data_IF_395434821271
#
_entry.id   IF_395434821271
#
_cell.length_a   1.000
_cell.length_b   1.000
_cell.length_c   1.000
_cell.angle_alpha   90.00
_cell.angle_beta   90.00
_cell.angle_gamma   90.00
#
_symmetry.space_group_name_H-M   'P 1'
#
loop_
_entity.id
_entity.type
_entity.pdbx_description
1 polymer ?
#
# COMPACT_ATOMS: atom_id res chain seq x y z
N UNK A 1 -0.33 12.78 -18.90
CA UNK A 1 -1.26 13.76 -18.22
C UNK A 1 -1.12 14.27 -16.83
N UNK A 2 -1.12 15.76 -16.81
CA UNK A 2 -0.74 15.97 -15.83
C UNK A 2 -1.21 15.50 -14.31
N UNK A 3 -0.15 15.27 -13.68
CA UNK A 3 0.08 14.93 -12.10
C UNK A 3 0.53 15.78 -11.21
N UNK A 4 0.86 15.27 -10.15
CA UNK A 4 1.52 15.89 -9.24
C UNK A 4 3.10 16.11 -9.60
N UNK A 5 3.66 15.26 -9.92
CA UNK A 5 5.01 15.73 -10.72
C UNK A 5 4.80 16.87 -11.52
N UNK A 6 4.18 17.08 -12.74
CA UNK A 6 3.94 18.10 -13.65
C UNK A 6 3.43 19.13 -12.88
N UNK A 7 2.65 19.25 -11.84
CA UNK A 7 2.31 20.26 -10.87
C UNK A 7 3.66 21.15 -10.45
N UNK A 8 4.60 20.02 -9.63
CA UNK A 8 5.54 20.39 -9.04
C UNK A 8 6.62 21.25 -9.94
N UNK A 9 6.44 20.64 -11.52
CA UNK A 9 7.40 21.45 -12.39
C UNK A 9 7.47 22.83 -13.19
N UNK A 10 5.82 22.78 -12.53
CA UNK A 10 5.05 24.05 -13.51
C UNK A 10 3.95 25.13 -12.40
N UNK A 11 4.52 24.97 -11.34
CA UNK A 11 3.60 25.57 -10.38
C UNK A 11 4.73 26.45 -9.67
N UNK A 12 5.47 27.40 -10.47
CA UNK A 12 6.77 28.25 -9.95
C UNK A 12 6.32 29.36 -9.02
N UNK A 13 5.19 29.76 -8.99
CA UNK A 13 4.53 31.10 -7.36
C UNK A 13 4.89 30.41 -6.32
N UNK A 14 5.93 30.57 -5.41
CA UNK A 14 5.98 30.93 -4.07
C UNK A 14 4.39 30.72 -3.21
N UNK A 15 4.79 30.25 -1.99
CA UNK A 15 3.30 30.11 -1.34
C UNK A 15 3.21 31.44 -0.28
N UNK A 16 3.74 32.95 -0.96
CA UNK A 16 3.10 33.66 -0.52
C UNK A 16 2.30 34.91 -1.49
N UNK A 17 2.85 34.18 -3.00
CA UNK A 17 1.59 34.13 -4.34
C UNK A 17 0.85 34.09 -4.62
N UNK A 18 0.81 32.42 -4.64
CA UNK A 18 0.43 31.42 -4.62
C UNK A 18 0.27 30.43 -3.00
N UNK A 19 -1.36 30.80 -2.36
CA UNK A 19 -1.27 30.07 -1.15
C UNK A 19 -1.32 28.51 -1.19
N UNK A 20 -0.86 28.14 -0.12
CA UNK A 20 -1.03 26.54 0.10
C UNK A 20 -1.87 25.74 -0.24
N UNK A 21 -2.39 24.88 -1.22
CA UNK A 21 -3.66 24.12 -1.36
C UNK A 21 -3.20 22.18 -1.57
N UNK A 22 -4.16 21.97 -1.43
CA UNK A 22 -4.49 20.06 -1.36
C UNK A 22 -3.25 19.54 -2.15
N UNK A 23 -3.14 20.30 -3.56
CA UNK A 23 -2.09 19.35 -4.27
C UNK A 23 -0.23 19.65 -3.77
N UNK A 24 -0.40 20.77 -2.96
CA UNK A 24 0.81 20.96 -2.50
C UNK A 24 1.01 20.02 -0.93
N UNK A 25 -0.33 19.49 -0.48
CA UNK A 25 -0.57 18.89 0.74
C UNK A 25 0.04 17.23 0.34
N UNK A 26 -0.90 16.93 -0.67
CA UNK A 26 -0.71 15.45 -1.52
C UNK A 26 0.86 15.46 -1.88
N UNK A 27 1.44 16.39 -2.30
CA UNK A 27 2.72 16.15 -2.69
C UNK A 27 3.94 16.10 -1.14
N UNK A 28 3.63 16.68 -0.43
CA UNK A 28 4.43 16.77 1.04
C UNK A 28 3.73 15.79 2.05
N UNK A 29 2.55 14.97 1.70
CA UNK A 29 2.35 13.54 2.19
C UNK A 29 2.76 12.71 1.37
N UNK A 30 3.14 12.64 0.31
CA UNK A 30 3.66 11.60 -0.43
C UNK A 30 5.06 11.58 -0.08
N UNK A 31 5.67 12.40 0.01
CA UNK A 31 7.27 13.08 0.81
C UNK A 31 7.64 12.11 1.70
N UNK A 32 6.35 12.32 2.51
CA UNK A 32 6.75 11.33 4.09
C UNK A 32 6.74 9.76 4.08
N UNK A 33 6.28 9.37 2.54
CA UNK A 33 6.38 7.84 2.32
C UNK A 33 8.10 7.44 2.39
N UNK A 34 8.88 8.61 1.99
CA UNK A 34 10.17 7.91 1.81
C UNK A 34 10.78 7.56 3.18
N UNK A 35 11.74 6.74 2.93
CA UNK A 35 12.85 6.38 4.26
C UNK A 35 13.49 6.70 4.12
N UNK A 36 14.02 7.83 5.30
CA UNK A 36 14.95 8.43 5.48
C UNK A 36 16.22 8.04 6.45
N UNK A 37 17.17 7.53 5.96
CA UNK A 37 18.25 6.54 6.17
C UNK A 37 19.10 7.50 7.83
N UNK A 38 19.20 6.61 8.46
CA UNK A 38 19.81 6.96 9.69
C UNK A 38 20.96 7.95 9.90
N UNK A 39 21.74 7.77 8.80
CA UNK A 39 22.60 9.11 8.15
C UNK A 39 22.51 10.27 8.09
N UNK A 40 20.85 10.25 7.43
CA UNK A 40 20.54 11.79 7.45
C UNK A 40 20.08 12.12 8.84
N UNK A 41 21.18 12.64 9.55
CA UNK A 41 20.77 12.85 11.24
C UNK A 41 19.76 14.26 11.08
N UNK A 42 20.02 15.36 10.04
CA UNK A 42 19.48 16.25 9.88
C UNK A 42 17.57 16.59 9.90
N UNK A 43 17.10 15.87 9.34
CA UNK A 43 15.90 15.86 9.08
C UNK A 43 15.18 14.84 10.35
N UNK A 44 15.88 14.42 11.37
CA UNK A 44 15.53 13.52 12.50
C UNK A 44 15.55 14.39 13.50
N UNK A 45 16.76 15.54 13.52
CA UNK A 45 16.24 16.83 14.15
C UNK A 45 15.17 17.66 14.42
N UNK A 46 15.02 18.92 15.25
CA UNK A 46 14.22 19.68 14.79
C UNK A 46 15.01 21.10 14.17
N UNK A 47 16.53 20.77 14.06
CA UNK A 47 16.70 22.27 13.28
C UNK A 47 16.51 21.96 11.92
N UNK A 48 16.55 20.54 11.37
CA UNK A 48 15.99 19.85 9.60
C UNK A 48 16.78 20.44 8.67
N UNK A 49 16.52 19.90 7.35
CA UNK A 49 17.30 20.68 6.55
C UNK A 49 16.93 20.49 5.32
N UNK A 50 17.38 21.48 4.07
CA UNK A 50 16.33 21.88 3.17
C UNK A 50 16.00 20.76 2.54
N UNK A 51 15.08 20.99 1.60
CA UNK A 51 14.12 19.82 0.70
C UNK A 51 15.06 19.54 -0.58
N UNK A 52 16.22 20.27 -0.95
CA UNK A 52 17.28 20.21 -1.65
C UNK A 52 18.67 18.84 -1.15
N UNK A 53 18.63 18.92 0.14
CA UNK A 53 19.73 18.20 0.69
C UNK A 53 19.38 17.18 0.99
N UNK A 54 18.34 16.37 0.66
CA UNK A 54 17.70 15.09 0.45
C UNK A 54 18.13 14.49 -0.67
N UNK A 55 18.39 15.47 -1.61
CA UNK A 55 19.24 14.71 -3.16
C UNK A 55 20.33 14.20 -3.01
N UNK A 56 20.58 12.95 -2.24
CA UNK A 56 21.77 12.23 -1.57
C UNK A 56 21.93 10.96 -2.51
N UNK A 57 22.26 10.55 -3.47
CA UNK A 57 22.24 9.65 -4.23
C UNK A 57 22.55 7.96 -3.47
N UNK A 58 23.64 8.11 -2.62
CA UNK A 58 23.93 7.18 -1.63
C UNK A 58 22.88 6.51 -0.92
N UNK A 59 21.50 7.67 -0.62
CA UNK A 59 20.60 7.14 0.16
C UNK A 59 19.28 6.73 -0.48
N UNK A 60 19.55 6.89 -2.13
CA UNK A 60 18.28 6.30 -2.94
C UNK A 60 17.95 5.03 -2.70
N UNK A 61 18.94 3.87 -2.52
CA UNK A 61 18.46 2.78 -2.41
C UNK A 61 17.40 2.41 -1.11
N UNK A 62 17.31 2.88 -0.13
CA UNK A 62 16.97 2.87 1.13
C UNK A 62 15.71 3.78 1.28
N UNK A 63 15.74 5.25 0.72
CA UNK A 63 14.86 6.15 0.76
C UNK A 63 13.43 5.69 -0.33
N UNK A 64 14.10 4.72 -1.50
CA UNK A 64 12.68 4.55 -2.31
C UNK A 64 12.54 2.92 -2.66
N UNK A 65 13.11 2.39 -1.16
CA UNK A 65 12.46 0.73 -0.93
C UNK A 65 11.39 0.70 -0.67
N UNK A 66 10.81 -0.39 -0.51
CA UNK A 66 9.12 -0.56 -0.76
C UNK A 66 7.88 0.21 -0.89
N UNK A 67 8.33 1.18 -1.69
CA UNK A 67 6.93 2.27 -2.07
C UNK A 67 6.46 1.82 -3.29
N UNK A 68 5.35 2.14 -3.41
CA UNK A 68 4.71 1.95 -4.18
C UNK A 68 5.28 2.30 -5.66
N UNK A 69 5.36 3.89 -6.06
CA UNK A 69 5.83 3.74 -6.70
C UNK A 69 7.24 4.55 -6.91
N UNK A 70 8.43 3.60 -6.86
CA UNK A 70 9.60 4.33 -6.50
C UNK A 70 10.22 5.32 -7.72
N UNK A 71 9.97 4.71 -8.74
CA UNK A 71 10.40 6.04 -9.84
C UNK A 71 9.66 7.68 -10.12
N UNK A 72 8.42 7.48 -9.95
CA UNK A 72 8.00 8.50 -9.72
C UNK A 72 8.25 9.17 -8.48
N UNK A 73 8.00 8.38 -7.13
CA UNK A 73 8.87 9.50 -6.20
C UNK A 73 10.15 9.60 -6.30
N UNK A 74 11.01 9.03 -6.89
CA UNK A 74 12.11 10.08 -7.20
C UNK A 74 11.77 11.05 -7.95
N UNK A 75 11.18 11.10 -9.25
CA UNK A 75 11.12 12.06 -10.22
C UNK A 75 10.52 13.32 -9.25
N UNK A 76 9.69 13.16 -8.68
CA UNK A 76 9.08 14.10 -7.58
C UNK A 76 9.87 14.55 -6.65
N UNK A 77 10.71 14.02 -6.50
CA UNK A 77 11.47 14.97 -5.31
C UNK A 77 12.95 15.29 -6.12
N UNK A 78 12.94 15.16 -7.46
CA UNK A 78 14.29 15.90 -8.39
C UNK A 78 13.16 16.98 -8.48
N UNK A 79 11.94 16.87 -8.88
CA UNK A 79 11.04 18.29 -9.33
C UNK A 79 10.93 19.23 -8.17
N UNK A 80 10.95 19.02 -6.97
CA UNK A 80 10.49 19.46 -5.68
C UNK A 80 11.84 19.96 -5.17
N UNK A 81 13.22 19.39 -5.72
CA UNK A 81 14.15 19.91 -4.98
C UNK A 81 14.78 21.44 -6.49
N UNK A 82 14.38 21.23 -7.28
CA UNK A 82 14.44 22.23 -8.63
C UNK A 82 13.07 23.34 -8.84
N UNK A 83 12.33 23.14 -8.15
CA UNK A 83 11.10 24.10 -8.30
C UNK A 83 11.02 24.98 -7.27
N UNK A 84 11.15 26.76 -7.68
CA UNK A 84 11.29 27.80 -6.79
C UNK A 84 10.11 27.48 -5.57
N UNK A 85 9.11 26.86 -6.24
CA UNK A 85 8.05 27.04 -4.99
C UNK A 85 8.05 26.16 -3.93
N UNK A 86 8.96 25.25 -3.96
CA UNK A 86 9.19 23.77 -3.08
C UNK A 86 10.34 24.05 -2.39
N UNK A 87 11.61 24.00 -3.00
CA UNK A 87 13.16 24.36 -3.07
C UNK A 87 13.63 24.95 -2.06
N UNK A 88 12.73 25.90 -1.24
CA UNK A 88 13.26 26.49 0.07
C UNK A 88 12.62 25.97 1.27
N UNK A 89 11.89 24.99 1.27
CA UNK A 89 10.97 24.33 2.27
C UNK A 89 12.01 23.81 2.87
N UNK A 90 12.30 23.47 4.13
CA UNK A 90 13.06 22.70 5.50
C UNK A 90 12.08 22.01 5.84
N UNK A 91 12.75 20.58 5.57
CA UNK A 91 12.28 19.32 6.45
C UNK A 91 12.93 18.55 7.85
N UNK A 92 11.95 18.25 8.59
CA UNK A 92 12.53 18.23 10.03
C UNK A 92 11.47 17.43 11.02
N UNK A 93 12.24 16.76 11.78
CA UNK A 93 11.00 16.18 12.97
C UNK A 93 10.79 14.83 12.23
N UNK A 94 11.54 13.87 11.48
CA UNK A 94 11.73 12.81 10.88
C UNK A 94 11.16 11.71 11.93
N UNK A 95 9.94 11.11 12.27
CA UNK A 95 9.64 9.95 13.06
C UNK A 95 9.28 8.84 12.43
N UNK A 96 9.97 7.29 13.24
CA UNK A 96 9.27 6.49 12.49
C UNK A 96 9.31 5.45 13.65
N UNK A 97 8.13 4.53 13.54
CA UNK A 97 8.05 3.69 14.63
C UNK A 97 7.15 2.15 14.58
N UNK A 98 8.08 1.25 14.00
CA UNK A 98 7.30 0.06 13.44
C UNK A 98 7.51 -1.21 14.98
N UNK A 99 6.65 -1.62 15.26
CA UNK A 99 6.41 -2.13 16.41
C UNK A 99 5.46 -3.65 15.88
N UNK A 100 5.89 -4.96 15.79
CA UNK A 100 5.51 -6.06 15.12
C UNK A 100 4.15 -6.49 16.51
N UNK A 101 4.82 -6.72 17.98
CA UNK A 101 3.99 -7.30 18.82
C UNK A 101 3.00 -5.89 19.39
N UNK A 102 2.83 -4.64 18.59
CA UNK A 102 1.86 -3.57 19.27
C UNK A 102 0.83 -3.32 17.76
N UNK A 103 1.73 -4.00 16.78
CA UNK A 103 0.79 -4.12 15.97
C UNK A 103 0.39 -2.52 15.19
N UNK A 104 1.49 -1.65 15.23
CA UNK A 104 1.94 -0.20 15.12
C UNK A 104 2.89 -0.02 13.78
N UNK A 105 2.07 0.79 12.79
CA UNK A 105 3.19 1.01 11.75
C UNK A 105 3.02 2.61 11.52
N UNK A 106 3.68 3.43 12.22
CA UNK A 106 3.76 5.11 11.94
C UNK A 106 5.07 6.24 11.65
N UNK A 107 4.87 6.88 11.33
CA UNK A 107 5.56 7.71 10.74
C UNK A 107 5.07 8.89 10.02
N UNK A 108 6.00 10.12 10.70
CA UNK A 108 5.19 11.62 10.39
C UNK A 108 6.80 12.26 10.37
N UNK A 109 6.71 13.42 9.31
CA UNK A 109 7.49 14.56 9.51
C UNK A 109 6.79 15.48 8.93
N UNK A 110 7.53 16.57 9.39
CA UNK A 110 7.52 18.16 8.93
C UNK A 110 7.94 18.95 8.41
N UNK A 111 7.16 19.71 8.14
CA UNK A 111 7.84 20.59 7.01
C UNK A 111 7.89 22.51 7.35
N UNK A 112 8.85 23.41 7.32
CA UNK A 112 8.50 24.27 7.32
C UNK A 112 8.27 25.28 6.00
N UNK A 113 7.00 25.29 5.40
CA UNK A 113 6.31 25.86 4.46
C UNK A 113 7.28 27.24 4.15
N UNK A 114 7.08 28.17 4.94
CA UNK A 114 7.84 29.71 5.04
C UNK A 114 7.62 30.13 6.57
N UNK A 115 8.09 31.76 6.79
CA UNK A 115 8.22 32.07 8.33
C UNK A 115 6.69 31.92 8.79
N UNK A 116 6.45 31.34 9.69
CA UNK A 116 5.13 31.40 10.48
C UNK A 116 4.13 30.26 10.04
N UNK A 117 4.27 29.63 9.25
CA UNK A 117 3.83 28.69 8.46
C UNK A 117 4.54 26.89 8.20
N UNK A 118 3.69 26.15 8.98
CA UNK A 118 4.42 24.79 8.85
C UNK A 118 3.34 24.22 8.58
N UNK A 119 3.90 22.26 7.95
CA UNK A 119 2.83 21.49 7.66
C UNK A 119 2.99 20.14 7.96
N UNK A 120 2.79 19.79 8.57
CA UNK A 120 2.67 18.38 9.46
C UNK A 120 2.22 16.96 8.42
N UNK A 121 3.19 15.74 8.06
CA UNK A 121 2.96 15.09 7.44
C UNK A 121 2.56 13.57 7.91
N UNK A 122 1.74 12.85 8.04
CA UNK A 122 1.59 11.35 8.13
C UNK A 122 1.34 10.69 7.51
N UNK A 123 2.43 9.68 7.20
CA UNK A 123 2.72 8.79 6.56
C UNK A 123 1.04 7.93 6.53
N UNK A 124 0.67 7.34 5.14
CA UNK A 124 -0.09 6.15 4.86
C UNK A 124 0.88 4.81 5.20
N UNK A 125 0.18 3.61 5.21
CA UNK A 125 0.88 2.25 5.02
C UNK A 125 1.55 2.05 4.18
N UNK A 126 2.67 1.70 4.68
CA UNK A 126 3.76 0.84 3.59
C UNK A 126 3.55 -0.45 3.04
N UNK A 127 4.34 -1.45 2.47
CA UNK A 127 4.87 -2.28 2.22
C UNK A 127 4.06 -3.47 3.04
N UNK A 128 4.37 -3.12 4.39
CA UNK A 128 4.73 -3.78 5.56
C UNK A 128 3.05 -4.55 6.01
N UNK A 129 3.25 -5.67 6.33
CA UNK A 129 1.95 -6.86 7.11
C UNK A 129 1.69 -6.31 7.72
N UNK A 130 2.32 -5.61 8.39
CA UNK A 130 1.90 -4.97 9.89
C UNK A 130 1.22 -3.38 9.93
N UNK A 131 1.82 -2.71 8.97
CA UNK A 131 1.04 -1.98 8.46
C UNK A 131 -0.38 -2.21 8.07
N UNK A 132 -1.03 -2.73 7.28
CA UNK A 132 -2.21 -3.19 6.68
C UNK A 132 -2.90 -4.22 7.27
N UNK A 133 -2.62 -4.66 8.79
CA UNK A 133 -3.08 -5.41 9.84
C UNK A 133 -3.50 -4.32 10.52
N UNK A 134 -2.93 -2.99 10.88
CA UNK A 134 -3.32 -2.15 11.94
C UNK A 134 -4.76 -1.04 11.06
N UNK A 135 -4.21 -0.65 9.60
CA UNK A 135 -5.43 -0.45 8.83
C UNK A 135 -6.51 -0.96 9.05
N UNK A 136 -6.37 -2.34 9.01
CA UNK A 136 -7.94 -3.32 9.49
C UNK A 136 -8.59 -3.25 10.66
N UNK A 137 -7.28 -3.23 11.91
CA UNK A 137 -7.11 -2.69 13.15
C UNK A 137 -8.55 -2.01 13.20
N UNK A 138 -8.37 -0.69 12.42
CA UNK A 138 -9.48 0.88 12.56
C UNK A 138 -10.83 0.24 12.43
N UNK A 139 -11.59 -1.09 11.85
CA UNK A 139 -12.50 -1.58 11.92
C UNK A 139 -13.52 -1.98 13.29
N UNK A 140 -12.67 -2.15 14.36
CA UNK A 140 -13.11 -2.62 15.27
C UNK A 140 -12.18 -2.36 16.81
N UNK A 141 -10.72 -1.00 16.76
CA UNK A 141 -9.87 -0.69 17.80
C UNK A 141 -9.93 1.06 17.71
N UNK A 142 -10.12 0.96 18.88
CA UNK A 142 -10.28 2.54 19.03
C UNK A 142 -10.25 3.44 20.10
N UNK A 143 -8.51 4.26 20.04
CA UNK A 143 -7.81 4.44 18.59
C UNK A 143 -6.82 3.26 18.52
N UNK A 144 -6.50 2.71 17.35
CA UNK A 144 -5.16 2.33 16.87
C UNK A 144 -3.76 2.88 17.48
N UNK A 145 -2.95 1.73 17.51
CA UNK A 145 -1.62 2.61 18.80
C UNK A 145 -1.07 3.53 17.29
N UNK A 146 -1.07 4.07 15.96
CA UNK A 146 -0.52 4.68 15.31
C UNK A 146 -1.53 6.17 15.35
N UNK A 147 -2.63 6.03 15.55
CA UNK A 147 -3.42 7.59 16.02
C UNK A 147 -2.91 8.09 17.32
N UNK A 148 -2.22 7.26 18.30
CA UNK A 148 -2.14 7.89 19.74
C UNK A 148 -0.82 8.40 19.21
N UNK A 149 0.28 8.15 18.58
CA UNK A 149 1.53 8.06 18.04
C UNK A 149 1.66 9.66 17.33
N UNK A 150 0.54 9.33 16.09
CA UNK A 150 0.17 10.95 15.63
C UNK A 150 -0.80 12.06 16.53
N UNK A 151 -1.23 12.20 17.36
CA UNK A 151 -1.21 13.14 18.19
C UNK A 151 -0.48 13.50 18.90
N UNK A 152 0.70 12.09 19.34
CA UNK A 152 1.58 12.75 20.39
C UNK A 152 2.96 13.71 19.84
N UNK A 153 2.88 13.16 18.23
CA UNK A 153 3.91 13.52 17.37
C UNK A 153 3.68 14.99 17.08
N UNK A 154 2.12 15.54 16.80
CA UNK A 154 1.83 16.70 16.37
C UNK A 154 2.05 17.84 17.43
N UNK A 155 1.90 17.26 18.93
CA UNK A 155 2.11 17.93 19.51
C UNK A 155 3.43 18.53 20.02
N UNK A 156 4.53 17.57 19.89
CA UNK A 156 5.94 17.83 20.03
C UNK A 156 6.51 18.68 18.22
N UNK A 157 6.21 18.23 17.70
CA UNK A 157 6.16 19.15 16.58
C UNK A 157 5.84 20.86 16.57
N UNK A 158 4.36 21.05 17.01
CA UNK A 158 3.80 21.93 17.55
C UNK A 158 4.78 23.03 18.46
N UNK A 159 5.36 22.16 19.20
CA UNK A 159 6.56 22.74 20.19
C UNK A 159 7.67 23.48 19.25
N UNK A 160 8.05 23.19 18.27
CA UNK A 160 9.02 22.99 17.48
C UNK A 160 9.12 24.42 16.33
N UNK A 161 7.64 24.44 16.56
CA UNK A 161 7.21 25.48 15.44
C UNK A 161 6.06 26.47 15.29
N UNK A 162 6.18 27.66 15.27
CA UNK A 162 5.62 28.95 15.33
C UNK A 162 4.57 29.16 14.54
N UNK A 163 3.13 29.85 14.83
CA UNK A 163 2.69 30.51 13.88
C UNK A 163 1.71 29.05 13.52
N UNK A 164 1.13 29.61 12.30
CA UNK A 164 -0.19 28.41 11.90
C UNK A 164 0.61 26.94 11.47
N UNK A 165 -0.43 26.08 11.64
CA UNK A 165 -0.41 24.99 11.09
C UNK A 165 -0.86 24.06 9.94
N UNK A 166 -0.20 23.09 9.48
CA UNK A 166 -1.56 22.73 7.97
C UNK A 166 -0.93 21.41 8.51
N UNK A 167 -1.99 20.41 8.52
CA UNK A 167 -1.60 19.37 9.02
C UNK A 167 -2.36 18.20 7.50
N UNK A 168 -1.69 16.95 7.03
CA UNK A 168 -2.26 16.27 6.18
C UNK A 168 -1.61 14.82 6.16
N UNK A 169 -2.04 14.22 5.10
CA UNK A 169 -1.89 12.92 5.14
C UNK A 169 -2.78 11.93 3.74
N UNK A 170 -2.33 10.94 3.17
CA UNK A 170 -2.83 10.36 1.94
C UNK A 170 -2.63 8.99 2.77
N UNK A 171 -4.08 8.11 2.31
CA UNK A 171 -4.55 6.84 2.82
C UNK A 171 -4.59 6.72 4.90
N UNK A 172 -4.17 5.50 5.51
CA UNK A 172 -3.92 5.64 6.42
C UNK A 172 -2.96 7.23 6.92
N UNK A 173 -2.43 7.47 6.36
CA UNK A 173 -2.15 9.21 6.73
C UNK A 173 -3.21 10.33 7.07
N UNK A 174 -4.14 10.27 6.34
CA UNK A 174 -5.32 11.03 6.22
C UNK A 174 -5.99 10.97 6.99
N UNK A 175 -6.36 9.63 7.53
CA UNK A 175 -7.10 9.39 8.80
C UNK A 175 -6.20 9.73 10.25
N UNK A 176 -4.88 9.43 10.32
CA UNK A 176 -4.19 9.55 11.23
C UNK A 176 -3.93 11.84 11.33
N UNK A 177 -4.00 12.48 10.41
CA UNK A 177 -3.85 13.42 10.31
C UNK A 177 -5.05 14.29 11.02
N UNK A 178 -6.14 13.86 11.17
CA UNK A 178 -7.55 14.13 11.15
C UNK A 178 -7.51 13.75 12.72
N UNK A 179 -7.43 12.74 13.15
CA UNK A 179 -6.95 12.02 14.62
C UNK A 179 -6.35 12.87 15.26
N UNK A 180 -5.13 13.21 15.06
CA UNK A 180 -3.87 14.05 15.27
C UNK A 180 -4.42 15.52 15.66
N UNK A 181 -4.99 16.25 14.55
CA UNK A 181 -5.68 17.63 14.81
C UNK A 181 -6.84 17.48 15.78
N UNK A 182 -7.52 16.37 16.00
CA UNK A 182 -8.76 16.61 17.11
C UNK A 182 -8.56 16.21 18.42
N UNK A 183 -7.68 15.03 18.66
CA UNK A 183 -6.33 15.06 20.38
C UNK A 183 -5.17 15.73 20.12
N UNK A 184 -5.16 16.51 19.68
CA UNK A 184 -3.87 17.45 20.10
C UNK A 184 -4.45 18.36 21.39
N UNK A 185 -3.19 19.05 22.10
CA UNK A 185 -3.64 20.02 23.11
C UNK A 185 -4.44 21.19 21.92
N UNK A 186 -5.39 21.36 23.38
CA UNK A 186 -6.42 22.54 23.22
C UNK A 186 -5.75 24.23 22.03
N UNK A 187 -4.30 24.50 22.87
CA UNK A 187 -3.82 25.41 22.69
C UNK A 187 -2.87 25.01 21.00
N UNK A 188 -2.74 24.14 20.59
CA UNK A 188 -2.21 23.48 19.02
C UNK A 188 -3.35 23.39 18.37
N UNK A 189 -4.62 22.88 18.58
CA UNK A 189 -5.66 22.83 17.62
C UNK A 189 -6.24 24.14 17.40
N UNK A 190 -5.78 25.56 18.11
CA UNK A 190 -6.11 26.74 17.73
C UNK A 190 -5.30 27.36 16.37
N UNK A 191 -4.22 26.92 16.35
CA UNK A 191 -2.97 27.32 15.66
C UNK A 191 -3.34 26.51 14.51
N UNK A 192 -4.13 25.43 14.12
CA UNK A 192 -4.46 24.39 12.73
C UNK A 192 -5.56 25.34 12.40
N UNK A 193 -5.17 25.54 10.56
CA UNK A 193 -5.72 26.46 9.81
C UNK A 193 -6.55 25.28 8.76
N UNK A 194 -6.24 23.89 8.46
CA UNK A 194 -6.55 23.24 7.87
C UNK A 194 -5.84 21.86 8.02
N UNK A 195 -6.39 20.74 8.00
CA UNK A 195 -6.54 19.22 8.02
C UNK A 195 -7.01 18.66 6.38
N UNK A 196 -5.47 17.90 5.54
CA UNK A 196 -5.98 17.62 4.38
C UNK A 196 -5.85 16.13 4.68
N UNK A 197 -6.75 15.38 4.48
CA UNK A 197 -6.97 13.92 4.27
C UNK A 197 -7.30 13.57 2.73
N UNK A 198 -6.27 13.02 2.10
CA UNK A 198 -6.17 12.33 1.05
C UNK A 198 -6.35 10.83 0.72
N UNK A 199 -7.62 10.51 0.60
CA UNK A 199 -8.43 9.19 0.38
C UNK A 199 -7.97 8.74 1.66
N UNK A 200 -7.81 8.90 3.06
CA UNK A 200 -8.04 8.68 4.27
C UNK A 200 -9.26 7.72 4.33
N UNK A 201 -9.41 6.79 5.24
CA UNK A 201 -10.59 6.20 5.73
C UNK A 201 -11.12 6.87 7.04
N UNK A 202 -12.38 6.79 7.07
CA UNK A 202 -13.24 7.17 7.81
C UNK A 202 -13.14 7.03 9.28
N UNK A 203 -13.55 7.15 10.54
CA UNK A 203 -13.41 6.64 11.88
C UNK A 203 -14.74 6.12 12.41
N UNK A 204 -14.49 4.99 13.56
CA UNK A 204 -15.77 4.61 14.61
C UNK A 204 -16.51 5.16 15.11
N UNK A 205 -17.61 5.65 15.77
CA UNK A 205 -18.56 6.60 16.73
C UNK A 205 -17.19 6.94 17.42
N UNK A 206 -16.34 6.28 18.33
CA UNK A 206 -16.04 6.96 19.73
C UNK A 206 -15.29 8.01 19.37
N UNK A 207 -14.97 8.60 17.75
CA UNK A 207 -13.77 9.18 17.80
C UNK A 207 -15.30 10.12 16.49
N UNK A 208 -15.90 10.06 16.44
CA UNK A 208 -16.97 10.75 15.40
C UNK A 208 -17.75 11.71 16.46
N UNK A 209 -18.21 11.40 17.66
CA UNK A 209 -18.92 11.60 18.88
C UNK A 209 -18.18 12.70 19.77
N UNK A 210 -16.33 12.49 19.28
CA UNK A 210 -16.08 13.18 20.02
C UNK A 210 -16.12 14.62 19.76
N UNK A 211 -16.47 15.66 21.14
CA UNK A 211 -16.50 16.80 21.31
C UNK A 211 -14.88 17.43 20.26
N UNK A 212 -13.71 16.90 20.32
CA UNK A 212 -12.77 17.77 20.15
C UNK A 212 -13.05 16.92 18.57
N UNK A 213 -12.76 15.74 17.77
CA UNK A 213 -13.40 15.85 16.66
C UNK A 213 -14.63 16.63 15.80
N UNK A 214 -15.38 16.92 16.59
CA UNK A 214 -16.85 17.75 15.90
C UNK A 214 -16.02 19.54 16.07
N UNK A 215 -15.04 20.05 16.36
CA UNK A 215 -14.43 21.23 16.45
C UNK A 215 -13.22 21.33 15.48
N UNK A 216 -12.84 19.95 15.19
CA UNK A 216 -11.95 19.78 14.01
C UNK A 216 -12.78 19.99 12.22
N UNK A 217 -13.67 18.94 12.54
CA UNK A 217 -14.21 18.64 11.39
C UNK A 217 -14.57 19.70 10.32
N UNK A 218 -14.73 21.23 10.97
CA UNK A 218 -14.95 22.68 9.91
C UNK A 218 -13.93 22.61 8.94
N UNK A 219 -12.27 22.48 9.72
CA UNK A 219 -10.97 22.31 9.02
C UNK A 219 -10.47 21.30 8.34
N UNK A 220 -11.40 20.34 7.79
CA UNK A 220 -10.66 19.30 7.32
C UNK A 220 -11.63 19.21 6.04
N UNK A 221 -10.38 19.25 5.08
CA UNK A 221 -10.95 19.35 3.67
C UNK A 221 -10.47 17.84 3.36
N UNK A 222 -11.27 16.65 2.61
CA UNK A 222 -10.97 15.63 2.35
C UNK A 222 -11.24 15.63 0.53
N UNK A 223 -9.72 14.90 0.37
CA UNK A 223 -10.43 14.63 -1.13
C UNK A 223 -10.02 13.26 -1.52
N UNK A 224 -11.34 12.79 -2.26
CA UNK A 224 -10.79 11.09 -2.91
C UNK A 224 -11.09 10.30 -4.41
N UNK A 225 -10.66 9.80 -5.06
CA UNK A 225 -10.52 9.46 -6.53
C UNK A 225 -12.37 8.75 -6.43
N UNK A 226 -12.28 9.28 -8.00
CA UNK A 226 -13.90 9.09 -8.43
C UNK A 226 -14.74 7.78 -8.30
N UNK A 227 -13.71 6.08 -8.25
CA UNK A 227 -13.97 5.05 -7.77
C UNK A 227 -13.05 4.74 -6.26
N UNK A 228 -13.06 5.79 -5.34
CA UNK A 228 -12.22 5.61 -4.17
C UNK A 228 -13.32 4.16 -3.34
N UNK A 229 -11.83 3.62 -2.84
CA UNK A 229 -12.72 2.07 -1.62
C UNK A 229 -12.15 2.53 -0.85
N UNK A 230 -10.96 2.83 -0.56
CA UNK A 230 -9.86 3.18 0.87
C UNK A 230 -10.73 4.20 1.69
N UNK A 231 -10.78 5.49 1.11
CA UNK A 231 -11.47 6.77 1.73
C UNK A 231 -13.05 7.00 1.91
N UNK A 232 -13.54 5.50 1.50
CA UNK A 232 -15.28 5.81 1.77
C UNK A 232 -15.31 4.46 3.21
N UNK A 233 -13.81 3.85 3.17
CA UNK A 233 -14.21 2.71 4.47
C UNK A 233 -14.62 3.41 5.67
N UNK A 234 -15.21 2.96 6.58
CA UNK A 234 -15.84 3.12 7.61
C UNK A 234 -16.84 4.64 7.83
N UNK A 235 -17.17 4.90 8.73
CA UNK A 235 -17.80 6.45 8.85
C UNK A 235 -17.42 7.75 8.99
N UNK A 236 -18.48 8.92 7.48
CA UNK A 236 -17.52 9.94 6.94
C UNK A 236 -18.34 11.16 7.91
N UNK A 237 -18.24 11.92 8.90
CA UNK A 237 -18.96 12.94 8.65
C UNK A 237 -18.68 14.05 7.77
N UNK A 238 -17.60 14.38 7.00
CA UNK A 238 -17.01 15.56 6.81
C UNK A 238 -17.66 15.03 4.74
N UNK A 239 -17.39 16.24 4.63
CA UNK A 239 -18.08 16.36 3.68
C UNK A 239 -16.80 16.25 2.43
N UNK A 240 -16.63 15.77 1.28
CA UNK A 240 -15.62 14.93 0.21
C UNK A 240 -15.37 15.98 -1.19
N UNK A 241 -14.36 15.95 -1.69
CA UNK A 241 -14.31 16.63 -2.60
C UNK A 241 -13.51 15.28 -3.79
N UNK A 242 -14.40 14.75 -5.11
CA UNK A 242 -13.88 13.96 -5.63
C UNK A 242 -13.02 14.46 -6.91
N UNK A 243 -11.69 13.95 -6.99
CA UNK A 243 -11.00 14.42 -7.78
C UNK A 243 -10.67 13.33 -9.29
N UNK A 244 -10.43 13.72 -10.07
CA UNK A 244 -10.69 12.91 -11.27
C UNK A 244 -9.12 11.99 -11.56
N UNK A 245 -9.11 10.18 -11.49
CA UNK A 245 -8.49 10.00 -11.87
C UNK A 245 -7.94 9.21 -13.39
N UNK A 246 -6.89 9.23 -13.51
CA UNK A 246 -6.59 8.49 -14.87
C UNK A 246 -6.34 6.89 -15.00
N UNK A 247 -6.51 6.42 -13.28
CA UNK A 247 -6.27 5.31 -13.26
C UNK A 247 -8.01 4.65 -12.98
N UNK A 248 -7.92 3.19 -12.42
CA UNK A 248 -9.24 2.47 -12.45
C UNK A 248 -9.63 1.70 -11.24
N UNK A 249 -10.48 1.30 -10.71
CA UNK A 249 -10.79 0.49 -9.52
C UNK A 249 -9.44 1.08 -8.30
N UNK A 250 -9.56 -0.10 -7.71
CA UNK A 250 -7.98 0.04 -6.82
C UNK A 250 -6.91 0.78 -6.97
N UNK A 251 -6.66 0.53 -8.11
CA UNK A 251 -5.35 1.46 -8.40
C UNK A 251 -5.77 3.47 -8.50
N UNK A 252 -6.78 3.79 -8.55
CA UNK A 252 -7.12 5.19 -8.31
C UNK A 252 -6.82 5.60 -7.00
N UNK A 253 -6.04 5.01 -5.82
CA UNK A 253 -5.63 5.09 -4.68
C UNK A 253 -3.85 5.38 -4.32
N UNK A 254 -3.35 5.39 -6.22
CA UNK A 254 -2.36 5.69 -6.07
C UNK A 254 -2.38 7.39 -6.50
N UNK A 255 -1.42 7.93 -5.72
CA UNK A 255 -2.48 9.33 -5.86
C UNK A 255 -1.64 10.15 -7.14
N UNK A 256 -0.48 9.71 -7.65
CA UNK A 256 0.31 9.94 -9.53
C UNK A 256 -0.87 9.77 -10.43
N UNK A 257 -1.50 9.02 -10.38
CA UNK A 257 -3.01 8.67 -10.94
C UNK A 257 -4.04 10.16 -10.94
N UNK A 258 -4.10 10.96 -10.30
CA UNK A 258 -4.55 12.22 -9.61
C UNK A 258 -4.42 13.09 -10.69
N UNK A 259 -5.61 13.69 -11.44
CA UNK A 259 -5.20 14.39 -12.48
C UNK A 259 -5.45 15.83 -12.16
N UNK A 260 -4.29 16.71 -12.24
CA UNK A 260 -3.85 17.98 -11.75
C UNK A 260 -4.22 19.34 -13.21
N UNK A 261 -5.00 20.42 -12.88
CA UNK A 261 -5.40 21.28 -14.43
C UNK A 261 -5.57 22.29 -13.94
N UNK A 262 -4.89 23.63 -14.37
CA UNK A 262 -4.62 25.07 -13.81
C UNK A 262 -4.21 25.30 -12.35
N UNK A 263 -3.35 24.24 -11.92
CA UNK A 263 -2.49 24.34 -10.28
C UNK A 263 -3.79 23.69 -9.24
N UNK A 264 -4.72 22.83 -9.41
CA UNK A 264 -5.25 22.25 -8.46
C UNK A 264 -6.11 20.84 -9.19
N UNK A 265 -6.57 20.06 -8.28
CA UNK A 265 -7.07 18.83 -8.61
C UNK A 265 -8.04 18.77 -9.65
N UNK A 266 -8.22 18.29 -10.68
CA UNK A 266 -9.62 18.11 -11.63
C UNK A 266 -10.50 17.87 -10.67
N UNK A 267 -11.63 18.20 -10.33
CA UNK A 267 -12.77 18.26 -9.71
C UNK A 267 -13.97 17.27 -10.50
N UNK A 268 -14.76 16.40 -9.80
CA UNK A 268 -15.38 15.70 -10.59
C UNK A 268 -16.96 16.19 -9.39
N UNK A 269 -18.32 16.34 -9.75
CA UNK A 269 -19.43 16.36 -9.39
C UNK A 269 -19.72 15.37 -8.22
N UNK A 270 -19.08 14.03 -8.27
CA UNK A 270 -19.61 12.69 -7.43
C UNK A 270 -19.13 11.49 -7.88
N UNK A 271 -19.37 10.54 -6.51
CA UNK A 271 -18.50 9.30 -7.23
C UNK A 271 -19.09 8.74 -7.53
N UNK A 272 -18.43 7.57 -8.93
CA UNK A 272 -19.11 6.89 -9.52
C UNK A 272 -20.46 5.96 -9.11
N UNK A 273 -21.25 5.44 -9.68
CA UNK A 273 -22.42 4.47 -9.59
C UNK A 273 -22.40 3.53 -8.57
N UNK A 274 -20.45 3.03 -9.28
CA UNK A 274 -20.33 1.63 -8.85
C UNK A 274 -19.51 1.33 -7.97
N UNK A 275 -19.02 2.69 -7.96
CA UNK A 275 -17.88 3.30 -6.29
C UNK A 275 -19.16 3.29 -5.31
N UNK A 276 -20.40 3.80 -5.16
CA UNK A 276 -21.06 3.88 -4.24
C UNK A 276 -21.82 3.00 -3.87
N UNK A 277 -22.55 2.10 -4.74
CA UNK A 277 -22.83 0.39 -4.39
C UNK A 277 -21.45 -0.62 -3.93
N UNK A 278 -20.47 -0.18 -4.31
CA UNK A 278 -19.36 -1.10 -3.39
C UNK A 278 -19.25 -0.49 -2.22
N UNK A 279 -19.21 0.81 -1.84
CA UNK A 279 -19.28 1.54 -0.31
C UNK A 279 -19.92 0.96 0.26
N UNK A 280 -21.48 1.30 0.12
CA UNK A 280 -22.73 0.72 0.95
C UNK A 280 -22.64 -0.72 0.99
N UNK A 281 -22.09 -1.16 0.85
CA UNK A 281 -22.39 -3.48 0.27
C UNK A 281 -21.34 -3.11 1.73
N UNK A 282 -20.25 -2.77 1.65
CA UNK A 282 -18.47 -3.06 2.00
C UNK A 282 -18.81 -2.81 3.39
N UNK A 283 -19.53 -1.14 3.87
CA UNK A 283 -19.58 -0.48 4.99
C UNK A 283 -20.64 -1.55 5.79
N UNK A 284 -21.99 -1.90 5.15
CA UNK A 284 -23.08 -2.25 5.63
C UNK A 284 -22.58 -3.70 6.01
N UNK A 285 -21.29 -4.14 5.50
CA UNK A 285 -21.25 -5.83 6.10
C UNK A 285 -20.38 -5.94 7.05
N UNK A 286 -19.15 -5.36 7.21
CA UNK A 286 -18.42 -4.42 8.16
C UNK A 286 -19.82 -4.12 9.93
N UNK A 287 -20.60 -3.31 9.41
CA UNK A 287 -21.28 -2.93 10.33
C UNK A 287 -22.41 -5.01 10.86
N UNK A 288 -22.70 -5.18 10.05
CA UNK A 288 -23.51 -6.51 10.50
C UNK A 288 -22.42 -7.23 11.13
N UNK A 289 -21.03 -7.22 11.63
CA UNK A 289 -19.74 -7.94 12.35
C UNK A 289 -19.99 -6.94 13.73
N UNK A 290 -20.27 -7.98 14.88
CA UNK A 290 -20.03 -7.55 16.35
C UNK A 290 -18.27 -7.26 16.11
N UNK A 291 -17.64 -6.64 17.37
CA UNK A 291 -16.26 -6.37 17.39
C UNK A 291 -15.65 -7.48 17.52
N UNK A 292 -15.97 -8.15 18.33
CA UNK A 292 -15.30 -9.74 18.30
C UNK A 292 -15.01 -10.28 16.89
N UNK A 293 -16.26 -10.23 16.05
CA UNK A 293 -16.12 -11.07 14.87
C UNK A 293 -15.31 -10.37 14.05
N UNK A 294 -15.16 -8.81 13.58
CA UNK A 294 -14.28 -8.41 13.09
C UNK A 294 -12.75 -8.41 13.68
N UNK A 295 -12.41 -8.22 14.89
CA UNK A 295 -10.71 -9.00 15.18
C UNK A 295 -10.93 -10.27 15.06
N UNK A 296 -11.97 -11.00 15.66
CA UNK A 296 -11.29 -12.34 14.45
C UNK A 296 -10.97 -12.62 13.35
N UNK A 297 -12.19 -11.67 12.60
CA UNK A 297 -11.72 -12.06 11.26
C UNK A 297 -10.14 -11.26 10.60
N UNK A 298 -9.49 -10.54 11.23
CA UNK A 298 -8.74 -9.46 10.90
C UNK A 298 -7.59 -10.54 11.60
N UNK A 299 -7.38 -11.06 12.60
CA UNK A 299 -6.29 -11.82 13.24
C UNK A 299 -6.09 -12.96 12.16
N UNK A 300 -7.56 -13.87 11.74
CA UNK A 300 -7.75 -14.65 10.84
C UNK A 300 -6.70 -14.82 9.87
N UNK A 301 -7.48 -13.52 9.01
CA UNK A 301 -6.51 -13.30 7.61
C UNK A 301 -5.32 -13.09 7.94
N UNK A 302 -4.84 -12.19 8.82
CA UNK A 302 -3.60 -12.19 8.71
C UNK A 302 -2.31 -13.10 9.42
N UNK A 303 -3.32 -14.07 10.11
CA UNK A 303 -2.34 -15.35 10.26
C UNK A 303 -2.06 -16.01 9.09
N UNK A 304 -2.93 -15.72 7.76
CA UNK A 304 -3.16 -16.68 7.06
C UNK A 304 -2.13 -16.00 5.47
N UNK A 305 -2.10 -14.95 5.72
CA UNK A 305 -1.17 -13.81 5.29
C UNK A 305 0.31 -14.41 5.27
N UNK A 306 0.53 -13.98 6.83
CA UNK A 306 1.87 -14.28 7.43
C UNK A 306 2.54 -15.47 7.33
N UNK A 307 1.66 -16.57 7.00
CA UNK A 307 2.37 -18.18 6.95
C UNK A 307 3.82 -17.60 5.69
N UNK A 308 4.69 -18.83 6.07
CA UNK A 308 6.08 -18.92 6.21
C UNK A 308 7.06 -17.35 6.17
N UNK A 309 6.54 -16.89 7.46
CA UNK A 309 7.52 -15.55 7.57
C UNK A 309 7.39 -14.31 6.59
N UNK A 310 6.23 -14.18 5.96
CA UNK A 310 6.37 -13.29 4.89
C UNK A 310 6.07 -11.78 5.57
N UNK A 311 6.55 -10.64 5.18
CA UNK A 311 6.56 -9.70 6.26
C UNK A 311 6.10 -8.42 5.07
N UNK A 312 6.36 -8.30 3.25
CA UNK A 312 5.56 -7.73 3.17
C UNK A 312 4.68 -8.01 2.15
N UNK A 313 3.67 -7.39 1.69
CA UNK A 313 2.83 -7.83 0.54
C UNK A 313 3.40 -7.90 -1.23
N UNK A 314 4.51 -7.42 -1.18
CA UNK A 314 5.33 -7.81 -2.41
C UNK A 314 6.29 -9.46 -2.40
N UNK A 315 6.24 -9.90 -1.05
CA UNK A 315 6.66 -10.67 -1.20
C UNK A 315 5.89 -12.06 -1.10
N UNK A 316 4.41 -11.67 -0.59
CA UNK A 316 3.43 -12.31 -0.69
C UNK A 316 3.05 -12.38 -1.93
N UNK A 317 3.35 -11.67 -3.03
CA UNK A 317 2.87 -11.42 -4.41
C UNK A 317 4.04 -12.34 -5.29
N UNK A 318 5.36 -12.21 -5.21
CA UNK A 318 6.33 -12.49 -5.65
C UNK A 318 6.18 -14.35 -4.87
N UNK A 319 5.95 -15.10 -3.90
CA UNK A 319 5.80 -16.35 -3.34
C UNK A 319 4.40 -16.95 -3.38
N UNK A 320 3.64 -16.25 -4.02
CA UNK A 320 2.08 -16.79 -3.99
C UNK A 320 1.64 -18.38 -4.58
N UNK A 321 2.70 -19.10 -4.81
CA UNK A 321 2.43 -20.36 -5.72
C UNK A 321 2.86 -21.13 -4.37
N UNK A 322 4.06 -20.92 -3.38
CA UNK A 322 4.17 -21.20 -2.35
C UNK A 322 2.66 -21.43 -0.82
N UNK A 323 2.90 -19.23 -1.00
CA UNK A 323 2.62 -18.76 0.06
C UNK A 323 0.59 -19.25 -0.20
N UNK A 324 -0.26 -19.44 -0.90
CA UNK A 324 -1.23 -19.42 -1.20
C UNK A 324 -1.72 -20.65 -0.63
N UNK A 325 -1.31 -21.96 -1.49
CA UNK A 325 -1.72 -23.27 -0.41
C UNK A 325 -1.56 -23.22 0.96
N UNK A 326 0.06 -23.15 1.21
CA UNK A 326 0.43 -22.85 2.71
C UNK A 326 -0.88 -21.91 3.50
N UNK A 327 -1.06 -21.07 2.77
CA UNK A 327 -2.43 -20.07 3.37
C UNK A 327 -3.44 -20.81 3.38
N UNK A 328 -4.21 -21.59 2.80
CA UNK A 328 -5.48 -22.59 2.62
C UNK A 328 -5.22 -23.30 3.31
N UNK A 329 -3.72 -24.54 3.71
CA UNK A 329 -3.69 -25.61 5.00
C UNK A 329 -3.93 -24.65 6.34
N UNK A 330 -3.54 -23.42 6.55
CA UNK A 330 -3.51 -22.71 7.79
C UNK A 330 -5.18 -22.33 8.13
N UNK A 331 -5.86 -21.84 6.93
CA UNK A 331 -7.09 -21.38 7.41
C UNK A 331 -8.02 -22.68 7.50
N UNK A 332 -7.89 -23.89 7.05
CA UNK A 332 -7.89 -25.18 6.93
C UNK A 332 -8.26 -26.11 8.49
N UNK A 333 -7.38 -24.85 9.58
CA UNK A 333 -7.15 -25.60 10.70
C UNK A 333 -7.76 -24.36 11.68
N UNK A 334 -8.30 -23.44 11.43
CA UNK A 334 -8.92 -22.46 12.38
C UNK A 334 -10.23 -22.99 12.53
N UNK A 335 -10.88 -22.70 13.30
CA UNK A 335 -12.21 -23.20 13.96
C UNK A 335 -13.39 -22.55 12.43
N UNK A 336 -14.45 -24.16 12.68
CA UNK A 336 -15.53 -23.45 10.99
C UNK A 336 -16.15 -22.47 11.38
N UNK A 337 -16.72 -21.75 12.31
CA UNK A 337 -16.89 -20.20 12.40
C UNK A 337 -15.77 -19.18 11.87
N UNK A 338 -14.48 -19.14 12.16
CA UNK A 338 -13.91 -17.97 11.66
C UNK A 338 -13.38 -18.32 10.20
N UNK A 339 -13.51 -19.48 9.56
CA UNK A 339 -13.28 -20.12 8.05
C UNK A 339 -14.63 -19.63 7.61
N UNK A 340 -16.00 -19.62 7.98
CA UNK A 340 -17.28 -18.91 7.26
C UNK A 340 -16.77 -17.70 7.48
N UNK A 341 -16.24 -17.17 8.51
CA UNK A 341 -16.09 -15.07 8.45
C UNK A 341 -14.91 -14.87 7.54
N UNK A 342 -14.22 -15.25 7.42
CA UNK A 342 -12.77 -15.11 6.54
C UNK A 342 -13.45 -15.75 4.55
N UNK A 343 -13.95 -17.00 4.44
CA UNK A 343 -14.34 -17.07 3.57
C UNK A 343 -15.74 -16.42 2.86
N UNK A 344 -16.61 -15.43 3.96
CA UNK A 344 -17.55 -15.08 3.24
C UNK A 344 -16.76 -13.21 3.08
N UNK A 345 -15.70 -12.91 3.82
CA UNK A 345 -15.30 -11.59 3.46
C UNK A 345 -14.35 -11.87 2.32
N UNK A 346 -13.80 -13.21 2.24
CA UNK A 346 -13.05 -13.17 0.88
C UNK A 346 -13.50 -13.66 -0.77
N UNK A 347 -14.85 -13.73 -0.21
CA UNK A 347 -16.07 -13.90 -1.49
C UNK A 347 -16.60 -12.37 -1.57
N UNK A 348 -17.23 -11.19 -0.61
CA UNK A 348 -17.47 -10.07 -0.67
C UNK A 348 -15.89 -9.18 -1.50
N UNK A 349 -15.57 -9.63 -0.41
CA UNK A 349 -13.98 -8.44 -1.87
C UNK A 349 -14.04 -9.04 -2.95
N UNK A 350 -14.23 -10.17 -3.39
CA UNK A 350 -14.04 -10.55 -4.75
C UNK A 350 -14.92 -10.25 -5.65
N UNK A 351 -15.79 -9.63 -5.17
CA UNK A 351 -17.11 -9.48 -5.76
C UNK A 351 -17.34 -7.91 -5.67
N UNK A 352 -16.53 -7.21 -5.07
CA UNK A 352 -15.76 -5.88 -5.19
C UNK A 352 -14.64 -5.47 -5.74
N UNK A 353 -13.83 -6.62 -6.26
CA UNK A 353 -12.62 -6.39 -6.51
C UNK A 353 -11.95 -6.59 -7.64
N UNK A 354 -12.82 -8.04 -8.39
CA UNK A 354 -12.84 -8.54 -9.75
C UNK A 354 -13.54 -9.22 -10.16
N UNK A 355 -14.25 -9.17 -10.95
CA UNK A 355 -15.34 -9.91 -11.78
C UNK A 355 -14.87 -11.34 -11.95
N UNK A 356 -13.17 -11.96 -12.56
CA UNK A 356 -13.53 -12.99 -12.89
C UNK A 356 -11.80 -13.83 -12.20
N UNK A 357 -11.03 -13.20 -11.66
CA UNK A 357 -9.41 -14.08 -11.28
C UNK A 357 -9.83 -14.56 -10.18
N UNK A 358 -10.68 -13.70 -8.90
CA UNK A 358 -9.82 -14.03 -7.63
C UNK A 358 -11.50 -15.15 -7.31
N UNK A 359 -12.39 -15.02 -8.06
CA UNK A 359 -13.48 -15.93 -7.85
C UNK A 359 -12.95 -18.23 -8.41
N UNK A 360 -12.17 -17.88 -9.44
CA UNK A 360 -11.64 -18.65 -10.26
C UNK A 360 -10.38 -19.30 -9.19
N UNK A 361 -9.19 -18.59 -8.76
CA UNK A 361 -8.12 -18.83 -7.69
C UNK A 361 -9.24 -19.41 -6.43
N UNK A 362 -10.20 -19.12 -5.93
CA UNK A 362 -11.07 -19.49 -5.02
C UNK A 362 -11.34 -21.06 -5.16
N UNK A 363 -11.89 -21.21 -6.31
CA UNK A 363 -12.21 -22.50 -6.57
C UNK A 363 -11.36 -23.21 -7.18
N UNK A 364 -10.35 -23.15 -7.53
CA UNK A 364 -9.02 -23.52 -8.00
C UNK A 364 -8.58 -24.18 -6.21
N UNK A 365 -8.17 -23.62 -5.61
CA UNK A 365 -8.04 -23.56 -4.05
C UNK A 365 -8.73 -24.69 -3.10
N UNK A 366 -10.39 -24.48 -3.36
CA UNK A 366 -11.12 -25.47 -2.69
C UNK A 366 -11.24 -26.86 -3.27
N UNK A 367 -10.98 -26.98 -4.85
CA UNK A 367 -10.77 -28.02 -5.46
C UNK A 367 -9.64 -28.90 -5.25
N UNK A 368 -8.40 -28.25 -4.81
CA UNK A 368 -6.95 -28.63 -4.43
C UNK A 368 -7.23 -29.23 -2.75
N UNK A 369 -7.93 -28.34 -1.71
CA UNK A 369 -8.18 -28.94 -0.69
C UNK A 369 -9.40 -30.22 -0.61
N UNK A 370 -10.00 -30.32 -1.61
CA UNK A 370 -10.87 -31.51 -1.38
C UNK A 370 -10.30 -32.75 -2.21
N UNK A 371 -9.43 -32.14 -3.11
CA UNK A 371 -8.63 -33.93 -3.27
C UNK A 371 -7.39 -33.90 -1.91
N UNK A 372 -6.61 -33.42 -1.33
CA UNK A 372 -6.13 -33.64 -0.05
C UNK A 372 -6.93 -34.38 1.32
N UNK A 373 -8.22 -33.93 1.05
CA UNK A 373 -8.99 -34.68 2.24
C UNK A 373 -9.75 -36.01 1.65
N UNK A 374 -9.55 -36.73 0.62
CA UNK A 374 -9.96 -37.89 0.40
C UNK A 374 -8.61 -39.10 1.13
N UNK A 375 -9.50 -39.93 1.85
CA UNK A 375 -8.31 -41.08 2.20
C UNK A 375 -7.73 -41.93 1.03
N UNK A 376 -6.65 -42.20 1.27
CA UNK A 376 -6.14 -42.77 0.28
C UNK A 376 -6.73 -44.07 0.32
N UNK A 377 -6.92 -44.69 -1.45
CA UNK A 377 -6.96 -45.68 -0.99
C UNK A 377 -5.95 -46.64 -0.97
N UNK A 378 -6.24 -47.23 -0.14
CA UNK A 378 -4.61 -48.43 0.31
C UNK A 378 -5.06 -49.24 -1.38
N UNK A 379 -3.21 -49.38 -1.58
CA UNK A 379 -2.76 -50.02 -2.58
C UNK A 379 -2.53 -51.04 -2.07
N UNK A 380 -3.73 -52.18 -2.98
CA UNK A 380 -3.72 -53.62 -2.40
C UNK A 380 -2.38 -53.96 -3.58
N UNK A 381 -1.40 -54.91 -2.88
CA UNK A 381 -0.34 -55.46 -3.23
C UNK A 381 -1.07 -56.38 -4.53
N UNK A 382 -0.79 -56.28 -5.84
CA UNK A 382 -0.81 -57.61 -7.19
C UNK A 382 0.58 -58.27 -7.65
N UNK A 383 0.36 -59.01 -6.65
CA UNK A 383 1.79 -60.21 -7.13
C UNK A 383 1.89 -60.52 -8.63
N UNK A 384 2.97 -60.35 -8.90
CA UNK A 384 3.52 -60.38 -10.55
C UNK A 384 3.64 -62.07 -10.58
N UNK A 385 3.83 -62.32 -11.98
CA UNK A 385 4.36 -63.86 -11.47
C UNK A 385 5.82 -63.96 -12.68
N UNK A 386 6.21 -64.44 -12.32
CA UNK A 386 8.09 -65.28 -12.63
C UNK A 386 8.38 -65.59 -14.09
N UNK A 387 9.23 -65.24 -14.55
CA UNK A 387 9.61 -65.91 -15.63
C UNK A 387 11.08 -65.23 -15.83
N UNK A 388 11.89 -67.03 -15.50
CA UNK A 388 13.28 -67.01 -16.41
C UNK A 388 13.83 -66.35 -17.32
N UNK A 389 15.61 -66.65 -16.64
CA UNK A 389 16.62 -66.72 -17.38
C UNK A 389 16.34 -67.04 -19.03
N UNK A 390 17.58 -65.98 -19.66
CA UNK A 390 18.78 -66.79 -20.49
C UNK A 390 19.69 -65.81 -21.07
N UNK A 391 20.74 -66.00 -20.12
CA UNK A 391 22.18 -65.40 -20.47
C UNK A 391 22.80 -65.05 -22.93
N UNK A 392 23.40 -64.37 -22.70
CA UNK A 392 24.87 -64.31 -22.84
C UNK A 392 25.46 -63.18 -23.18
N UNK A 393 27.16 -63.43 -23.29
CA UNK A 393 28.02 -62.28 -23.40
C UNK A 393 27.94 -61.32 -24.55
N UNK A 394 29.14 -60.97 -23.95
CA UNK A 394 30.07 -59.92 -24.36
C UNK A 394 30.88 -60.41 -25.38
N UNK A 395 31.61 -59.48 -26.43
CA UNK A 395 32.96 -58.57 -25.96
C UNK A 395 32.86 -57.27 -27.08
N UNK A 396 33.86 -56.13 -26.79
CA UNK A 396 34.47 -55.94 -27.40
C UNK A 396 34.75 -54.44 -27.20
N UNK A 397 35.65 -54.00 -26.84
CA UNK A 397 36.57 -52.44 -27.32
C UNK A 397 36.59 -52.02 -28.49
N UNK A 398 36.40 -50.71 -28.80
CA UNK A 398 37.21 -49.90 -29.61
C UNK A 398 37.09 -48.31 -29.36
N UNK A 399 38.34 -47.54 -29.41
CA UNK A 399 38.19 -46.18 -29.20
C UNK A 399 37.94 -45.47 -30.76
N UNK A 400 37.61 -44.46 -30.13
CA UNK A 400 37.88 -42.90 -31.59
C UNK A 400 37.27 -42.09 -30.98
N UNK A 401 38.23 -40.90 -30.91
CA UNK A 401 37.96 -39.58 -30.65
C UNK A 401 37.58 -39.28 -32.15
N UNK A 402 36.22 -38.00 -32.07
CA UNK A 402 36.53 -36.81 -32.80
C UNK A 402 35.15 -35.62 -32.64
N UNK A 403 35.51 -34.41 -32.11
CA UNK A 403 34.98 -33.23 -32.36
C UNK A 403 33.47 -33.31 -31.58
N UNK A 404 33.20 -31.86 -30.50
CA UNK A 404 32.40 -31.00 -30.31
C UNK A 404 31.57 -30.59 -31.49
N UNK A 405 30.23 -30.21 -31.96
CA UNK A 405 30.04 -28.77 -31.52
C UNK A 405 28.88 -28.93 -30.78
N UNK A 406 28.62 -27.27 -30.45
CA UNK A 406 27.21 -26.95 -29.95
C UNK A 406 26.55 -27.13 -28.79
N UNK A 407 26.80 -26.64 -27.51
CA UNK A 407 25.46 -26.72 -26.45
C UNK A 407 24.35 -26.16 -26.65
N UNK A 408 23.05 -26.93 -26.62
CA UNK A 408 22.04 -26.39 -26.15
C UNK A 408 21.69 -26.61 -24.87
N UNK A 409 21.03 -25.58 -24.56
CA UNK A 409 20.95 -25.47 -22.84
C UNK A 409 19.61 -26.31 -22.69
N UNK A 410 18.89 -26.96 -22.09
CA UNK A 410 17.95 -27.20 -21.87
C UNK A 410 17.10 -26.19 -21.44
N UNK A 411 15.58 -26.35 -22.22
CA UNK A 411 14.32 -25.99 -22.07
C UNK A 411 13.51 -26.60 -20.71
N UNK A 412 13.45 -25.44 -19.40
CA UNK A 412 12.98 -25.79 -18.68
C UNK A 412 11.38 -25.57 -19.24
N UNK A 413 10.58 -26.71 -19.35
CA UNK A 413 9.51 -26.67 -19.81
C UNK A 413 8.56 -27.00 -18.29
N UNK A 414 8.04 -25.54 -18.33
CA UNK A 414 6.84 -25.33 -17.00
C UNK A 414 5.81 -26.56 -16.99
N UNK A 415 5.54 -27.11 -16.13
CA UNK A 415 4.15 -27.81 -16.17
C UNK A 415 2.50 -26.83 -16.78
N UNK A 416 1.78 -27.21 -17.78
CA UNK A 416 0.50 -26.40 -17.05
C UNK A 416 -0.36 -27.15 -17.41
N UNK A 417 -1.22 -26.56 -16.50
CA UNK A 417 -2.37 -27.25 -15.88
C UNK A 417 -3.09 -26.83 -17.00
N UNK A 418 -3.87 -27.71 -17.62
CA UNK A 418 -5.35 -27.75 -18.79
C UNK A 418 -6.18 -26.31 -18.24
N UNK A 419 -5.90 -25.02 -18.97
CA UNK A 419 -7.36 -24.62 -18.71
C UNK A 419 -7.43 -23.03 -17.85
N UNK A 420 -6.67 -23.07 -16.70
CA UNK A 420 -6.39 -22.12 -15.88
C UNK A 420 -4.86 -20.85 -16.53
N UNK A 421 -5.42 -19.79 -17.14
CA UNK A 421 -3.72 -18.85 -17.43
C UNK A 421 -4.50 -17.60 -16.26
N UNK A 422 -3.42 -17.90 -15.10
CA UNK A 422 -3.17 -17.11 -14.31
C UNK A 422 -2.59 -15.68 -14.48
N UNK A 423 -3.41 -14.66 -15.06
CA UNK A 423 -3.03 -12.97 -15.46
C UNK A 423 -2.90 -12.48 -13.87
N UNK A 424 -1.57 -12.34 -13.12
CA UNK A 424 -1.67 -11.45 -11.76
C UNK A 424 -1.05 -9.92 -12.61
N UNK A 425 -2.19 -8.68 -12.05
CA UNK A 425 -1.94 -7.71 -12.69
C UNK A 425 -0.89 -6.65 -12.47
N UNK A 426 -0.15 -7.41 -11.30
CA UNK A 426 1.36 -6.70 -11.35
C UNK A 426 2.72 -7.48 -11.33
N UNK A 427 2.40 -8.28 -12.41
CA UNK A 427 3.36 -9.03 -13.24
C UNK A 427 3.07 -8.80 -14.35
N UNK A 428 3.59 -7.79 -14.60
CA UNK A 428 4.64 -6.51 -16.08
C UNK A 428 5.51 -6.95 -16.57
N UNK A 429 5.72 -7.39 -17.95
CA UNK A 429 6.47 -7.53 -18.45
C UNK A 429 7.93 -6.87 -18.26
N UNK A 430 9.30 -7.22 -17.36
CA UNK A 430 10.11 -6.30 -18.06
C UNK A 430 11.18 -7.25 -18.06
N UNK A 431 10.97 -7.97 -19.21
CA UNK A 431 11.92 -8.86 -19.80
C UNK A 431 11.72 -8.96 -20.85
N UNK A 432 12.30 -8.08 -21.95
CA UNK A 432 12.81 -8.25 -23.08
C UNK A 432 12.41 -7.05 -24.10
N UNK A 433 13.45 -6.00 -23.97
CA UNK A 433 13.56 -5.25 -24.68
C UNK A 433 15.27 -5.08 -24.81
N UNK A 434 16.25 -5.61 -25.02
CA UNK A 434 17.89 -5.98 -25.59
C UNK A 434 17.51 -5.13 -26.93
N UNK A 435 18.66 -3.57 -26.72
CA UNK A 435 18.76 -2.91 -28.21
C UNK A 435 19.32 -3.39 -29.39
N UNK A 436 18.54 -3.32 -30.13
CA UNK A 436 19.15 -3.97 -31.87
C UNK A 436 20.17 -2.75 -31.86
N UNK A 437 21.37 -3.22 -31.78
CA UNK A 437 22.48 -2.31 -32.53
C UNK A 437 21.98 -1.94 -33.89
N UNK A 438 21.45 -1.11 -34.82
CA UNK A 438 22.05 -0.67 -36.01
C UNK A 438 22.99 -0.04 -35.87
N UNK A 439 24.02 -0.35 -37.02
CA UNK A 439 25.02 0.08 -37.71
C UNK A 439 24.46 0.84 -38.69
N UNK A 440 24.53 2.12 -39.17
CA UNK A 440 24.09 2.52 -40.22
C UNK A 440 25.48 3.69 -40.73
N UNK A 441 26.34 3.46 -41.32
CA UNK A 441 27.25 4.47 -42.12
C UNK A 441 26.48 5.39 -42.67
N UNK A 442 27.26 7.12 -41.98
CA UNK A 442 27.46 7.96 -43.04
C UNK A 442 28.21 8.93 -42.77
#
# INVERSE_FOLDING_TARGET
>A
MNNMITYAETMLDDFEVRPFNSVDSLILAWVSYMQFPESMTGIRTWNGIGIRELLRAECFPEMFADLWNPEGSRELLFALAASPRFRGITVFGYAEQLHREREKQFSAVTFKIRPGLSYAAFRGTDATIVGWKEDFNMAFQCPVPSQEAAAKYLNEAAAHTQGALLIGGHSKGGNLSVYAAAKCAPEIQGRIQKVYSHDGPGFQECVLESPEFQRTLPKVEKTIPQSSLVGMLLENQEDFLVVKSSSVSLWQHDPFSWVVEDGQFCMLGDLTPGAKQRDAALNEWIRQLSQEERERFVDALFEVISVNGIDTVSEFGSNWKTTIPAAFEKLSQLNAETQEIVFSALKKLAVLGARNNFTEMLKAARLQSAEMKRPGLQNSEGKLPGKQNAGADLPGKQNAETDLPGGQKPETRQPRIPGVEIRLPWLTNKEMKQPQNQDTEM
#
